data_IF_406151202785
#
_entry.id   IF_406151202785
#
_cell.length_a   1.000
_cell.length_b   1.000
_cell.length_c   1.000
_cell.angle_alpha   90.00
_cell.angle_beta   90.00
_cell.angle_gamma   90.00
#
_symmetry.space_group_name_H-M   'P 1'
#
loop_
_entity.id
_entity.type
_entity.pdbx_description
1 polymer ?
#
# COMPACT_ATOMS: atom_id res chain seq x y z
N UNK A 1 4.31 46.26 -35.74
CA UNK A 1 3.98 44.84 -35.70
C UNK A 1 2.97 44.75 -34.22
N UNK A 2 1.66 44.24 -35.50
CA UNK A 2 0.50 43.81 -34.58
C UNK A 2 0.62 42.16 -33.85
N UNK A 3 0.40 42.48 -32.67
CA UNK A 3 0.27 40.73 -32.17
C UNK A 3 -0.63 40.36 -32.42
N UNK A 4 -0.09 38.73 -32.80
CA UNK A 4 -1.58 37.99 -33.37
C UNK A 4 -2.11 37.72 -32.33
N UNK A 5 -3.26 37.66 -32.37
CA UNK A 5 -4.48 37.17 -31.25
C UNK A 5 -4.40 36.04 -30.91
N UNK A 6 -3.72 34.78 -31.62
CA UNK A 6 -3.68 33.40 -31.95
C UNK A 6 -2.47 33.14 -30.95
N UNK A 7 -1.68 34.15 -30.96
CA UNK A 7 -0.20 33.24 -31.09
C UNK A 7 -0.54 33.05 -29.38
N UNK A 8 -0.76 31.67 -29.03
CA UNK A 8 -0.26 31.03 -27.49
C UNK A 8 1.39 30.40 -27.66
N UNK A 9 2.22 31.55 -26.88
CA UNK A 9 3.07 31.60 -26.40
C UNK A 9 3.24 30.06 -25.59
N UNK A 10 3.93 29.04 -25.53
CA UNK A 10 4.19 27.90 -24.44
C UNK A 10 4.82 28.23 -23.49
N UNK A 11 3.98 28.64 -22.52
CA UNK A 11 4.32 28.98 -21.35
C UNK A 11 5.02 27.39 -20.17
N UNK A 12 6.08 27.20 -19.91
CA UNK A 12 6.54 26.39 -18.88
C UNK A 12 5.34 25.86 -17.93
N UNK A 13 4.74 24.59 -17.99
CA UNK A 13 3.48 24.57 -16.92
C UNK A 13 4.63 24.38 -15.27
N UNK A 14 4.56 25.00 -14.60
CA UNK A 14 5.00 25.59 -12.67
C UNK A 14 4.45 25.40 -12.13
N UNK A 15 3.53 24.94 -12.07
CA UNK A 15 2.67 24.10 -11.05
C UNK A 15 2.29 22.63 -11.03
N UNK A 16 2.49 21.73 -12.15
CA UNK A 16 2.90 20.52 -12.49
C UNK A 16 1.91 20.23 -11.29
N UNK A 17 1.71 18.39 -10.98
CA UNK A 17 0.83 17.35 -10.67
C UNK A 17 1.06 17.47 -9.09
N UNK A 18 1.15 18.50 -8.08
CA UNK A 18 1.24 19.29 -7.02
C UNK A 18 0.36 17.85 -6.17
N UNK A 19 -1.09 18.19 -6.45
CA UNK A 19 -1.99 17.54 -5.66
C UNK A 19 -1.70 16.13 -5.86
N UNK A 20 -1.57 15.30 -6.89
CA UNK A 20 -1.48 14.05 -7.19
C UNK A 20 0.02 13.81 -6.30
N UNK A 21 0.94 14.48 -5.88
CA UNK A 21 1.93 14.21 -5.23
C UNK A 21 1.73 14.16 -3.61
N UNK A 22 0.95 15.24 -2.96
CA UNK A 22 0.17 15.02 -1.84
C UNK A 22 -0.88 13.52 -1.53
N UNK A 23 -1.50 13.02 -2.79
CA UNK A 23 -2.61 12.31 -2.49
C UNK A 23 -1.59 10.84 -2.27
N UNK A 24 -0.03 11.09 -3.13
CA UNK A 24 0.39 9.59 -3.27
C UNK A 24 1.34 9.80 -2.12
N UNK A 25 1.56 10.59 -0.85
CA UNK A 25 2.32 10.79 -0.15
C UNK A 25 1.47 10.17 1.07
N UNK A 26 -0.08 10.63 1.34
CA UNK A 26 -0.48 10.27 2.69
C UNK A 26 -1.31 8.70 1.96
N UNK A 27 -1.44 8.26 0.42
CA UNK A 27 -1.83 7.17 0.45
C UNK A 27 -0.78 5.75 0.90
N UNK A 28 0.94 6.42 0.61
CA UNK A 28 1.78 5.61 1.03
C UNK A 28 1.81 5.42 2.75
N UNK A 29 1.73 6.90 2.86
CA UNK A 29 1.40 6.74 4.59
C UNK A 29 0.96 5.55 4.82
N UNK A 30 -0.42 5.03 4.90
CA UNK A 30 -2.00 4.86 4.94
C UNK A 30 -1.34 3.10 4.58
N UNK A 31 -1.01 3.11 3.68
CA UNK A 31 -0.09 1.47 3.26
C UNK A 31 0.71 0.88 3.95
N UNK A 32 2.01 2.03 4.35
CA UNK A 32 3.14 1.84 4.68
C UNK A 32 2.35 0.83 6.60
N UNK A 33 1.34 1.33 7.16
CA UNK A 33 1.18 1.10 7.97
C UNK A 33 0.67 -0.16 8.44
N UNK A 34 -0.29 -0.21 6.85
CA UNK A 34 -1.28 -1.61 6.48
C UNK A 34 0.14 -2.77 6.74
N UNK A 35 1.10 -2.40 5.32
CA UNK A 35 2.53 -3.48 6.08
C UNK A 35 3.14 -3.67 7.26
N UNK A 36 3.20 -2.39 7.98
CA UNK A 36 3.66 -2.86 9.02
C UNK A 36 2.33 -3.67 10.46
N UNK A 37 1.57 -3.62 10.19
CA UNK A 37 0.43 -4.89 10.51
C UNK A 37 0.66 -6.14 10.35
N UNK A 38 0.82 -5.70 8.67
CA UNK A 38 0.95 -7.47 8.28
C UNK A 38 2.23 -8.04 8.59
N UNK A 39 3.40 -7.19 9.51
CA UNK A 39 4.62 -7.77 9.98
C UNK A 39 4.37 -7.96 11.33
N UNK A 40 3.14 -7.45 12.10
CA UNK A 40 2.54 -7.51 13.17
C UNK A 40 2.36 -8.99 13.64
N UNK A 41 1.00 -9.10 12.32
CA UNK A 41 0.45 -10.34 12.36
C UNK A 41 1.28 -11.18 11.88
N UNK A 42 2.26 -11.13 11.36
CA UNK A 42 3.07 -12.57 11.26
C UNK A 42 3.91 -13.01 12.51
N UNK A 43 4.19 -11.86 13.24
CA UNK A 43 4.96 -12.06 14.17
C UNK A 43 4.38 -12.62 15.64
N UNK A 44 2.88 -12.80 15.42
CA UNK A 44 2.28 -13.23 17.01
C UNK A 44 1.90 -15.10 16.05
N UNK A 45 2.59 -15.90 17.47
CA UNK A 45 2.03 -17.10 17.10
C UNK A 45 0.72 -17.23 17.30
N UNK A 46 0.08 -16.92 18.45
CA UNK A 46 -1.54 -17.03 18.42
C UNK A 46 -2.22 -15.26 18.19
N UNK A 47 -3.31 -15.36 17.51
CA UNK A 47 -4.11 -14.33 18.04
C UNK A 47 -5.02 -14.22 19.18
N UNK A 48 -5.09 -12.77 20.09
CA UNK A 48 -5.96 -12.38 21.12
C UNK A 48 -7.14 -13.00 20.49
N UNK A 49 -7.71 -14.04 21.32
CA UNK A 49 -9.03 -14.35 21.43
C UNK A 49 -10.15 -13.59 21.05
N UNK A 50 -9.89 -12.37 21.97
CA UNK A 50 -11.00 -10.97 21.78
C UNK A 50 -10.29 -10.39 19.80
N UNK A 51 -9.31 -10.72 19.54
CA UNK A 51 -9.74 -9.88 18.27
C UNK A 51 -10.15 -11.17 17.63
N UNK A 52 -10.06 -12.61 17.28
CA UNK A 52 -10.34 -13.17 16.72
C UNK A 52 -11.85 -13.27 16.93
N UNK A 53 -12.80 -13.27 17.94
CA UNK A 53 -13.77 -13.33 18.55
C UNK A 53 -14.33 -11.96 17.60
N UNK A 54 -14.21 -10.58 17.60
CA UNK A 54 -14.45 -9.33 16.99
C UNK A 54 -13.90 -9.68 15.41
N UNK A 55 -13.40 -10.13 15.09
CA UNK A 55 -13.16 -10.48 13.71
C UNK A 55 -14.19 -11.30 12.68
N UNK A 56 -14.67 -12.52 13.29
CA UNK A 56 -15.33 -13.30 12.93
C UNK A 56 -16.67 -12.59 13.13
N UNK A 57 -17.37 -11.94 14.44
CA UNK A 57 -18.38 -11.48 14.57
C UNK A 57 -18.75 -9.78 13.98
N UNK A 58 -17.37 -9.57 13.19
CA UNK A 58 -18.07 -8.44 12.50
C UNK A 58 -18.72 -8.97 11.04
N UNK A 59 -19.67 -8.19 10.88
CA UNK A 59 -20.32 -8.40 9.89
C UNK A 59 -19.78 -8.42 8.17
N UNK A 60 -18.84 -9.44 7.39
CA UNK A 60 -18.66 -9.13 6.22
C UNK A 60 -19.42 -10.50 4.94
N UNK A 61 -18.45 -10.13 4.06
CA UNK A 61 -19.11 -10.76 2.71
C UNK A 61 -19.21 -12.16 2.80
N UNK A 62 -19.45 -13.12 3.47
CA UNK A 62 -19.71 -14.34 3.93
C UNK A 62 -20.48 -14.67 5.35
N UNK A 63 -21.86 -14.25 5.15
CA UNK A 63 -22.26 -13.94 6.49
C UNK A 63 -23.05 -15.64 6.47
N UNK A 64 -23.15 -16.25 5.56
CA UNK A 64 -23.53 -17.89 5.03
C UNK A 64 -22.57 -18.58 5.10
N UNK A 65 -20.89 -18.48 5.95
CA UNK A 65 -19.93 -19.48 6.22
C UNK A 65 -19.72 -19.37 8.07
N UNK A 66 -20.34 -19.58 8.81
CA UNK A 66 -19.72 -20.17 10.01
C UNK A 66 -17.93 -20.13 10.30
N UNK A 67 -17.94 -19.10 10.57
CA UNK A 67 -15.92 -19.85 11.00
C UNK A 67 -15.95 -19.55 12.29
N UNK A 68 -15.72 -21.02 12.51
CA UNK A 68 -15.38 -20.89 14.51
C UNK A 68 -13.66 -20.31 14.39
N UNK A 69 -13.80 -19.85 15.84
CA UNK A 69 -12.10 -18.84 16.28
C UNK A 69 -11.05 -20.34 16.04
N UNK A 70 -11.24 -21.26 16.39
CA UNK A 70 -10.25 -22.55 15.91
C UNK A 70 -10.14 -22.32 14.13
N UNK A 71 -11.36 -22.37 13.33
CA UNK A 71 -11.10 -22.33 11.58
C UNK A 71 -9.78 -21.26 11.69
N UNK A 72 -10.19 -20.23 11.99
CA UNK A 72 -9.67 -18.84 11.89
C UNK A 72 -7.93 -18.68 12.49
N UNK A 73 -7.65 -19.59 13.68
CA UNK A 73 -7.07 -19.49 13.79
C UNK A 73 -6.04 -20.07 13.29
N UNK A 74 -6.45 -21.61 12.59
CA UNK A 74 -5.87 -22.12 11.40
C UNK A 74 -5.19 -21.86 10.20
N UNK A 75 -6.45 -21.09 9.78
CA UNK A 75 -6.04 -20.20 8.85
C UNK A 75 -4.71 -18.41 9.40
N UNK A 76 -4.90 -18.29 10.09
CA UNK A 76 -3.81 -17.59 10.61
C UNK A 76 -2.27 -17.95 10.70
N UNK A 77 -2.77 -19.11 11.17
CA UNK A 77 -1.23 -20.07 11.02
C UNK A 77 -0.73 -20.40 9.80
N UNK A 78 -1.51 -21.05 8.99
CA UNK A 78 -0.84 -21.28 7.54
C UNK A 78 -0.68 -20.04 6.69
N UNK A 79 -1.40 -18.97 6.95
CA UNK A 79 -0.98 -17.79 6.58
C UNK A 79 0.68 -17.13 7.08
N UNK A 80 0.91 -17.28 8.36
CA UNK A 80 2.10 -17.27 8.91
C UNK A 80 3.44 -18.47 8.30
N UNK A 81 3.16 -19.29 8.28
CA UNK A 81 3.88 -20.43 8.22
C UNK A 81 4.32 -20.26 6.67
N UNK A 82 3.62 -20.51 5.54
CA UNK A 82 3.43 -19.73 4.24
C UNK A 82 4.35 -18.39 3.87
N UNK A 83 4.93 -17.53 4.95
CA UNK A 83 5.89 -16.50 5.10
C UNK A 83 4.80 -15.52 4.31
N UNK A 84 3.46 -15.68 3.82
CA UNK A 84 2.31 -14.83 2.84
C UNK A 84 2.64 -13.61 3.85
N UNK A 85 2.49 -13.33 5.24
CA UNK A 85 2.51 -11.86 6.40
C UNK A 85 3.90 -11.37 5.72
N UNK A 86 5.05 -12.00 5.46
CA UNK A 86 5.91 -11.60 5.32
C UNK A 86 6.69 -10.44 4.49
N UNK A 87 5.58 -11.51 3.34
CA UNK A 87 6.28 -11.12 1.65
C UNK A 87 5.18 -9.60 1.96
N UNK A 88 3.81 -9.41 1.79
CA UNK A 88 3.07 -9.03 2.06
C UNK A 88 3.40 -7.63 3.13
N UNK A 89 3.94 -7.87 4.38
CA UNK A 89 4.30 -6.33 5.24
C UNK A 89 5.74 -6.12 4.64
N UNK A 90 6.83 -6.88 4.28
CA UNK A 90 8.10 -5.95 3.34
C UNK A 90 8.17 -5.35 2.73
N UNK A 91 7.35 -6.26 1.35
CA UNK A 91 7.43 -5.64 0.50
C UNK A 91 6.16 -3.94 0.56
N UNK A 92 5.15 -4.25 0.99
CA UNK A 92 4.26 -3.11 1.23
C UNK A 92 5.51 -1.80 2.06
N UNK A 93 6.05 -2.42 2.96
CA UNK A 93 6.40 -1.04 3.88
C UNK A 93 7.77 -0.46 3.14
N UNK A 94 9.09 -1.41 2.19
CA UNK A 94 9.47 -1.32 1.47
C UNK A 94 9.36 -0.17 0.04
N UNK A 95 7.88 -0.62 -0.78
CA UNK A 95 7.49 -0.23 -1.60
C UNK A 95 7.14 1.24 -1.12
N UNK A 96 6.16 1.44 -0.70
CA UNK A 96 4.95 2.67 0.12
C UNK A 96 6.55 4.31 0.31
N UNK A 97 7.70 3.17 1.39
CA UNK A 97 8.49 3.74 1.89
C UNK A 97 8.99 4.76 0.72
N UNK A 98 9.95 4.15 -0.27
CA UNK A 98 10.28 4.66 -1.75
C UNK A 98 9.02 5.73 -2.29
N UNK A 99 7.50 5.05 -2.14
CA UNK A 99 6.45 6.22 -3.04
C UNK A 99 6.34 7.27 -2.01
N UNK A 100 6.49 7.43 -0.82
CA UNK A 100 6.58 8.78 -0.21
C UNK A 100 7.96 9.17 -0.28
N UNK A 101 8.88 8.84 -0.52
CA UNK A 101 10.05 9.68 -0.66
C UNK A 101 10.10 10.34 -2.20
N UNK A 102 9.60 9.28 -3.17
CA UNK A 102 9.20 9.96 -4.29
C UNK A 102 8.17 10.91 -4.81
N UNK A 103 6.74 11.24 -3.77
CA UNK A 103 6.09 11.68 -3.67
C UNK A 103 6.89 13.64 -3.22
N UNK A 104 7.62 13.36 -2.60
CA UNK A 104 8.14 14.49 -1.86
C UNK A 104 9.39 15.19 -3.42
N UNK A 105 9.51 14.14 -3.86
CA UNK A 105 10.50 14.42 -4.75
C UNK A 105 9.63 15.19 -6.32
N UNK A 106 8.32 14.36 -6.46
CA UNK A 106 7.10 14.71 -6.93
C UNK A 106 6.81 15.94 -6.92
N UNK A 107 6.24 16.50 -5.67
CA UNK A 107 5.65 17.92 -5.25
C UNK A 107 6.53 18.95 -5.57
N UNK A 108 8.28 18.96 -5.40
CA UNK A 108 9.38 19.84 -6.19
C UNK A 108 9.92 19.44 -6.94
N UNK A 109 9.06 19.30 -7.71
CA UNK A 109 8.77 19.04 -9.81
C UNK A 109 10.22 18.58 -10.28
N UNK A 110 10.83 17.76 -9.11
CA UNK A 110 12.31 16.55 -9.97
C UNK A 110 11.82 15.56 -10.50
N UNK A 111 12.87 15.18 -11.07
CA UNK A 111 12.19 13.90 -12.49
C UNK A 111 12.41 12.71 -11.65
N UNK A 112 13.39 12.96 -10.47
CA UNK A 112 13.46 11.34 -10.01
C UNK A 112 12.00 10.70 -8.61
N UNK A 113 11.36 12.36 -8.60
CA UNK A 113 9.95 11.32 -7.62
C UNK A 113 9.54 10.56 -8.48
N UNK A 114 8.87 10.85 -9.68
CA UNK A 114 7.80 10.02 -10.15
C UNK A 114 8.37 9.12 -10.77
N UNK A 115 9.66 8.55 -10.63
CA UNK A 115 10.79 7.48 -10.90
C UNK A 115 10.50 6.91 -9.74
N UNK A 116 10.88 7.22 -9.01
CA UNK A 116 11.13 6.72 -7.23
C UNK A 116 9.92 6.19 -6.94
N UNK A 117 8.41 6.60 -7.31
CA UNK A 117 7.31 6.49 -6.86
C UNK A 117 6.66 5.46 -7.55
N UNK A 118 6.86 5.20 -9.02
CA UNK A 118 6.76 4.20 -10.02
C UNK A 118 7.45 2.59 -9.48
N UNK A 119 8.62 2.76 -9.02
CA UNK A 119 9.23 1.64 -8.41
C UNK A 119 9.19 1.40 -7.33
N UNK A 120 8.80 2.20 -6.37
CA UNK A 120 8.31 1.93 -5.14
C UNK A 120 6.83 1.17 -5.25
N UNK A 121 5.99 1.19 -5.69
CA UNK A 121 4.49 0.78 -6.78
C UNK A 121 5.01 -0.43 -7.00
N UNK A 122 5.73 -0.37 -8.09
CA UNK A 122 6.17 -1.85 -8.60
C UNK A 122 6.49 -3.11 -7.49
N UNK A 123 7.01 -2.47 -6.57
CA UNK A 123 7.78 -3.46 -5.95
C UNK A 123 6.54 -3.88 -4.65
N UNK A 124 5.29 -2.77 -4.26
CA UNK A 124 4.44 -2.92 -3.59
C UNK A 124 3.61 -3.48 -4.08
N UNK A 125 3.08 -3.87 -5.35
CA UNK A 125 2.75 -4.94 -6.39
C UNK A 125 3.23 -6.22 -6.04
N UNK A 126 4.27 -6.25 -6.68
CA UNK A 126 4.96 -7.65 -7.26
C UNK A 126 4.56 -8.24 -6.32
N UNK A 127 5.43 -7.98 -4.77
CA UNK A 127 6.05 -8.96 -3.13
C UNK A 127 4.92 -8.70 -3.00
N UNK A 128 3.33 -8.07 -2.67
CA UNK A 128 2.24 -8.30 -2.42
C UNK A 128 1.66 -9.38 -3.27
N UNK A 129 1.27 -9.43 -4.59
CA UNK A 129 0.74 -10.76 -4.91
C UNK A 129 1.73 -11.78 -4.96
N UNK A 130 3.24 -11.65 -4.72
CA UNK A 130 3.57 -13.00 -4.20
C UNK A 130 3.09 -13.35 -2.76
N UNK A 131 3.12 -12.21 -1.92
CA UNK A 131 2.42 -12.93 -0.26
C UNK A 131 1.11 -13.83 -1.17
N UNK A 132 0.09 -13.17 -1.56
CA UNK A 132 -1.59 -13.54 -1.77
C UNK A 132 -1.23 -14.82 -2.50
N UNK A 133 -0.56 -14.84 -3.00
CA UNK A 133 -0.33 -16.22 -3.69
C UNK A 133 0.48 -17.40 -3.33
N UNK A 134 0.99 -17.16 -2.17
CA UNK A 134 1.88 -18.27 -1.11
C UNK A 134 0.49 -18.69 0.05
N UNK A 135 -0.48 -17.78 -0.23
CA UNK A 135 -2.13 -17.96 0.96
C UNK A 135 -3.33 -17.70 0.53
#
# INVERSE_FOLDING_TARGET
MAMDPWSIEPRPDRRGPRSIAVLLFFGAVLLCLAGADALQQGALEDLPAGQVDLTIETPNLNDDVEVTPEQYQAFHDEARESGAYAWRGISLVAGMSLVAVGSIGLYALKPWGPRLSVVGAAVAVVGGSIGGYRF
#
